data_IF_611621163436
#
_entry.id   IF_611621163436
#
_cell.length_a   1.000
_cell.length_b   1.000
_cell.length_c   1.000
_cell.angle_alpha   90.00
_cell.angle_beta   90.00
_cell.angle_gamma   90.00
#
_symmetry.space_group_name_H-M   'P 1'
#
loop_
_entity.id
_entity.type
_entity.pdbx_description
1 polymer ?
#
# COMPACT_ATOMS: atom_id res chain seq x y z
N UNK A 1 27.72 -2.54 9.94
CA UNK A 1 27.06 -2.89 8.34
C UNK A 1 25.89 -2.77 8.91
N UNK A 2 25.11 -2.22 8.27
CA UNK A 2 23.59 -2.42 8.14
C UNK A 2 23.29 -3.37 7.36
N UNK A 3 22.08 -4.10 7.85
CA UNK A 3 21.72 -5.87 7.39
C UNK A 3 21.35 -5.25 6.23
N UNK A 4 21.40 -5.72 4.68
CA UNK A 4 20.40 -5.23 3.69
C UNK A 4 19.09 -5.66 3.89
N UNK A 5 18.43 -4.63 3.61
CA UNK A 5 16.71 -4.68 3.40
C UNK A 5 16.44 -4.61 2.11
N UNK A 6 14.95 -5.21 1.94
CA UNK A 6 14.21 -5.16 0.47
C UNK A 6 13.86 -4.02 0.05
N UNK A 7 14.22 -3.50 -0.53
CA UNK A 7 13.74 -2.31 -1.67
C UNK A 7 12.17 -2.32 -1.93
N UNK A 8 11.12 -1.95 -1.65
CA UNK A 8 9.68 -2.02 -2.11
C UNK A 8 9.34 -0.87 -2.72
N UNK A 9 8.09 -0.33 -3.62
CA UNK A 9 7.81 0.65 -4.15
C UNK A 9 7.55 1.84 -3.04
N UNK A 10 8.04 3.12 -3.46
CA UNK A 10 7.84 4.15 -2.84
C UNK A 10 6.38 4.28 -2.66
N UNK A 11 5.04 4.30 -3.37
CA UNK A 11 3.70 3.94 -3.19
C UNK A 11 3.20 2.48 -3.46
N UNK A 12 2.65 1.70 -2.60
CA UNK A 12 2.14 0.10 -2.83
C UNK A 12 0.57 0.42 -2.62
N UNK A 13 -0.22 0.04 -4.07
CA UNK A 13 -1.76 -0.34 -3.73
C UNK A 13 -2.16 -1.97 -2.99
N UNK A 14 -2.84 -1.43 -2.25
CA UNK A 14 -3.01 -3.02 -1.57
C UNK A 14 -4.54 -3.08 -1.32
N UNK A 15 -5.34 -3.90 -1.60
CA UNK A 15 -6.22 -4.24 -1.85
C UNK A 15 -7.34 -4.25 -1.00
N UNK A 16 -8.58 -3.37 -0.07
CA UNK A 16 -8.77 -3.47 0.72
C UNK A 16 -9.53 -4.72 1.74
N UNK A 17 -9.79 -5.96 0.49
CA UNK A 17 -10.01 -6.97 1.21
C UNK A 17 -8.87 -7.77 1.99
N UNK A 18 -7.13 -7.51 1.80
CA UNK A 18 -6.63 -7.73 2.38
C UNK A 18 -6.35 -7.23 3.73
N UNK A 19 -6.80 -5.85 3.53
CA UNK A 19 -6.73 -5.16 5.11
C UNK A 19 -7.79 -5.76 5.32
N UNK A 20 -8.69 -5.90 5.47
CA UNK A 20 -9.72 -6.25 6.15
C UNK A 20 -9.71 -7.83 6.76
N UNK A 21 -9.06 -8.65 5.73
CA UNK A 21 -8.35 -9.81 5.96
C UNK A 21 -7.79 -10.35 7.17
N UNK A 22 -6.80 -9.30 7.23
CA UNK A 22 -5.39 -9.18 7.66
C UNK A 22 -5.98 -8.64 9.48
N UNK A 23 -6.17 -7.75 9.31
CA UNK A 23 -7.17 -7.13 10.72
C UNK A 23 -7.91 -8.35 11.35
N UNK A 24 -8.40 -9.17 10.36
CA UNK A 24 -9.76 -9.88 11.14
C UNK A 24 -11.20 -9.39 10.65
N UNK A 25 -11.78 -10.35 10.78
CA UNK A 25 -13.08 -10.27 10.08
C UNK A 25 -14.12 -10.39 11.12
N UNK A 26 -14.88 -9.06 10.76
CA UNK A 26 -16.10 -8.34 11.61
C UNK A 26 -17.22 -9.88 11.41
N UNK A 27 -17.17 -10.38 12.96
CA UNK A 27 -18.14 -11.96 13.28
C UNK A 27 -19.88 -11.47 13.18
N UNK A 28 -19.79 -9.90 13.37
CA UNK A 28 -21.15 -9.45 13.84
C UNK A 28 -21.71 -7.79 13.13
N UNK A 29 -21.98 -8.42 11.45
CA UNK A 29 -21.95 -6.84 11.13
C UNK A 29 -23.68 -6.93 11.03
N UNK A 30 -24.46 -6.23 11.35
CA UNK A 30 -25.98 -6.67 11.41
C UNK A 30 -26.55 -4.88 11.17
N UNK A 31 -27.35 -4.87 9.66
CA UNK A 31 -27.48 -3.78 9.19
C UNK A 31 -28.57 -3.83 8.45
N UNK A 32 -29.72 -3.35 8.87
CA UNK A 32 -30.99 -3.22 8.48
C UNK A 32 -31.59 -4.82 9.03
N UNK A 33 -31.49 -5.35 10.31
CA UNK A 33 -32.33 -6.57 10.80
C UNK A 33 -31.34 -8.08 9.69
N UNK A 34 -30.65 -7.62 8.98
CA UNK A 34 -29.90 -8.49 7.87
C UNK A 34 -28.15 -8.59 8.59
N UNK A 35 -27.98 -10.02 8.55
CA UNK A 35 -25.98 -10.81 8.94
C UNK A 35 -25.87 -10.13 7.96
N UNK A 36 -24.40 -9.52 7.86
CA UNK A 36 -23.58 -9.35 6.79
C UNK A 36 -21.78 -9.46 6.85
N UNK A 37 -21.67 -10.37 6.20
CA UNK A 37 -20.50 -11.05 6.47
C UNK A 37 -19.07 -10.62 5.31
N UNK A 38 -18.32 -9.95 6.10
CA UNK A 38 -17.59 -8.96 5.36
C UNK A 38 -16.72 -10.12 4.40
N UNK A 39 -16.30 -11.33 4.76
CA UNK A 39 -15.88 -12.24 3.89
C UNK A 39 -16.52 -12.46 2.44
N UNK A 40 -17.99 -12.10 2.70
CA UNK A 40 -18.90 -12.26 0.97
C UNK A 40 -18.83 -10.50 0.42
N UNK A 41 -18.98 -9.76 1.24
CA UNK A 41 -18.92 -8.23 0.92
C UNK A 41 -17.52 -7.93 0.44
N UNK A 42 -16.13 -8.07 0.08
CA UNK A 42 -14.82 -8.34 0.12
C UNK A 42 -14.62 -9.83 -0.52
N UNK A 43 -15.73 -10.41 -1.38
CA UNK A 43 -15.03 -11.49 -1.96
C UNK A 43 -13.91 -12.43 -1.50
N UNK A 44 -13.86 -12.62 -0.20
CA UNK A 44 -12.46 -13.11 -0.12
C UNK A 44 -12.64 -14.79 -0.12
N UNK A 45 -11.47 -14.97 -0.93
CA UNK A 45 -11.46 -16.59 -1.49
C UNK A 45 -11.25 -17.51 -0.20
N UNK A 46 -11.76 -18.23 -0.22
CA UNK A 46 -11.74 -19.60 0.97
C UNK A 46 -10.20 -19.67 1.10
N UNK A 47 -9.16 -20.10 0.28
CA UNK A 47 -7.84 -20.49 0.69
C UNK A 47 -6.96 -18.82 1.31
N UNK A 48 -7.80 -17.81 1.72
CA UNK A 48 -7.38 -16.61 2.48
C UNK A 48 -7.85 -17.45 3.75
N UNK A 49 -8.90 -17.90 3.76
CA UNK A 49 -9.19 -17.80 5.20
C UNK A 49 -8.80 -18.51 6.70
N UNK A 50 -8.76 -18.04 7.35
CA UNK A 50 -8.09 -18.94 8.66
C UNK A 50 -9.01 -20.23 9.01
N UNK A 51 -8.43 -21.07 9.16
CA UNK A 51 -8.76 -22.49 9.10
C UNK A 51 -8.24 -23.11 11.11
N UNK A 52 -9.05 -22.96 11.81
CA UNK A 52 -8.48 -23.33 13.42
C UNK A 52 -7.96 -24.61 13.75
N UNK A 53 -6.67 -24.42 14.61
CA UNK A 53 -5.64 -25.54 14.06
C UNK A 53 -4.34 -25.85 12.97
N UNK A 54 -5.20 -25.63 11.41
CA UNK A 54 -4.65 -25.74 10.54
C UNK A 54 -3.92 -24.19 9.94
N UNK A 55 -4.18 -23.10 9.61
CA UNK A 55 -3.74 -22.00 9.13
C UNK A 55 -4.70 -20.77 9.63
N UNK A 56 -3.73 -19.57 10.25
CA UNK A 56 -3.85 -18.92 10.83
C UNK A 56 -2.68 -17.79 9.96
N UNK A 57 -3.32 -16.05 9.60
CA UNK A 57 -2.48 -15.28 9.67
C UNK A 57 -1.84 -14.97 11.27
N UNK A 58 -0.46 -15.23 10.69
CA UNK A 58 0.72 -14.90 11.96
C UNK A 58 0.99 -13.05 11.17
N UNK A 59 1.93 -12.67 12.35
CA UNK A 59 2.45 -11.38 12.05
C UNK A 59 3.49 -11.37 11.26
N UNK A 60 4.19 -13.11 10.80
CA UNK A 60 5.73 -12.71 10.15
C UNK A 60 4.44 -13.07 8.19
N UNK A 61 3.71 -14.04 8.56
CA UNK A 61 2.66 -14.11 7.27
C UNK A 61 2.04 -12.84 6.85
N UNK A 62 1.51 -12.31 7.42
CA UNK A 62 1.00 -10.70 6.89
C UNK A 62 1.96 -10.14 6.13
N UNK A 63 3.34 -9.48 6.80
CA UNK A 63 4.13 -9.23 6.41
C UNK A 63 4.96 -8.98 5.11
N UNK A 64 4.76 -10.31 5.09
CA UNK A 64 5.27 -11.51 4.17
C UNK A 64 4.97 -11.32 2.62
N UNK A 65 3.45 -11.27 2.72
CA UNK A 65 2.59 -10.60 1.85
C UNK A 65 2.91 -9.32 1.41
N UNK A 66 2.67 -8.55 2.62
CA UNK A 66 2.92 -7.21 2.28
C UNK A 66 3.45 -7.10 1.42
N UNK A 67 4.78 -7.37 1.72
CA UNK A 67 6.57 -7.22 1.05
C UNK A 67 6.32 -7.72 -0.15
N UNK A 68 5.88 -9.12 -0.55
CA UNK A 68 5.39 -9.50 -1.90
C UNK A 68 4.35 -8.42 -2.92
N UNK A 69 3.16 -8.10 -2.11
CA UNK A 69 2.74 -6.79 -2.71
C UNK A 69 3.30 -5.54 -3.41
N UNK A 70 4.07 -5.06 -2.29
CA UNK A 70 5.18 -4.22 -2.59
C UNK A 70 6.54 -4.39 -3.13
N UNK A 71 6.84 -5.45 -3.73
CA UNK A 71 7.83 -5.88 -4.44
C UNK A 71 7.51 -6.23 -5.88
N UNK A 72 6.15 -7.17 -5.69
CA UNK A 72 6.12 -7.37 -7.07
C UNK A 72 5.73 -6.52 -8.74
N UNK A 73 5.99 -7.08 -9.41
CA UNK A 73 5.41 -5.90 -10.94
C UNK A 73 4.12 -5.90 -10.87
N UNK A 74 3.53 -5.08 -12.11
CA UNK A 74 2.00 -5.18 -12.49
C UNK A 74 1.22 -6.23 -13.08
N UNK A 75 2.15 -7.30 -13.11
CA UNK A 75 1.38 -9.20 -13.13
C UNK A 75 1.60 -10.09 -12.23
N UNK A 76 2.19 -9.55 -10.64
CA UNK A 76 2.30 -10.41 -9.40
C UNK A 76 3.38 -11.14 -9.35
N UNK A 77 4.61 -11.02 -10.39
CA UNK A 77 5.34 -11.51 -10.17
C UNK A 77 6.60 -10.79 -9.39
N UNK A 78 7.66 -11.44 -8.96
CA UNK A 78 8.69 -11.08 -8.58
C UNK A 78 10.17 -12.05 -8.91
N UNK A 79 10.99 -11.43 -9.77
CA UNK A 79 11.76 -12.06 -10.75
C UNK A 79 13.54 -12.65 -10.01
N UNK A 80 13.60 -12.08 -8.78
CA UNK A 80 14.23 -12.18 -8.10
C UNK A 80 14.16 -11.45 -6.49
N UNK A 81 14.59 -12.43 -5.81
CA UNK A 81 14.34 -11.74 -4.12
C UNK A 81 15.29 -12.54 -3.45
N UNK A 82 15.79 -11.92 -2.50
CA UNK A 82 16.87 -12.35 -1.70
C UNK A 82 15.97 -12.42 -0.08
N UNK A 83 16.23 -14.14 0.01
CA UNK A 83 15.61 -14.49 1.51
C UNK A 83 16.12 -13.67 2.80
N UNK A 84 16.83 -13.30 2.59
CA UNK A 84 17.91 -13.03 3.58
C UNK A 84 17.47 -11.57 4.07
N UNK A 85 17.41 -10.58 2.48
CA UNK A 85 16.80 -9.60 2.46
C UNK A 85 15.33 -9.25 2.77
N UNK A 86 14.62 -10.22 2.64
CA UNK A 86 13.25 -9.96 3.46
C UNK A 86 13.36 -10.51 4.59
N UNK A 87 13.85 -11.71 5.01
CA UNK A 87 13.94 -11.57 6.72
C UNK A 87 14.19 -10.56 7.06
N UNK A 88 15.14 -10.04 7.33
CA UNK A 88 15.80 -8.90 8.03
C UNK A 88 14.74 -7.47 7.33
N UNK A 89 14.25 -7.73 6.82
CA UNK A 89 13.21 -6.03 6.19
C UNK A 89 11.81 -6.48 6.99
N UNK A 90 11.31 -7.97 6.92
CA UNK A 90 10.01 -8.30 8.30
C UNK A 90 10.25 -8.60 9.46
N UNK A 91 11.74 -8.34 9.86
CA UNK A 91 11.94 -8.67 11.20
C UNK A 91 12.04 -10.19 11.71
N UNK A 92 12.17 -11.38 10.74
CA UNK A 92 11.90 -12.57 11.49
C UNK A 92 13.21 -13.80 10.94
N UNK A 93 13.44 -14.92 10.60
CA UNK A 93 14.12 -15.84 10.03
C UNK A 93 14.51 -15.99 8.67
N UNK A 94 15.26 -16.35 8.05
CA UNK A 94 14.79 -17.01 6.83
C UNK A 94 14.43 -18.09 6.71
N UNK A 95 14.55 -18.83 8.15
CA UNK A 95 13.43 -20.14 8.16
C UNK A 95 12.24 -19.90 8.02
N UNK A 96 12.01 -18.86 8.76
CA UNK A 96 10.18 -18.12 8.77
C UNK A 96 9.83 -18.07 7.50
N UNK A 97 10.24 -17.43 7.18
CA UNK A 97 10.43 -17.04 5.38
C UNK A 97 10.33 -18.25 4.58
N UNK A 98 10.80 -19.38 4.83
CA UNK A 98 10.52 -20.87 3.67
C UNK A 98 10.00 -21.31 4.52
N UNK A 99 8.77 -21.49 5.34
CA UNK A 99 8.28 -22.30 6.02
C UNK A 99 6.80 -21.28 5.74
N UNK A 100 6.70 -20.15 5.85
CA UNK A 100 6.03 -19.01 5.01
C UNK A 100 5.53 -19.02 3.53
N UNK A 101 6.19 -19.36 2.98
CA UNK A 101 6.66 -19.67 1.56
C UNK A 101 5.71 -21.53 1.39
N UNK A 102 6.37 -22.37 2.00
CA UNK A 102 5.55 -23.40 1.85
C UNK A 102 4.51 -23.30 1.96
N UNK A 103 3.74 -22.67 3.35
CA UNK A 103 2.70 -22.97 3.46
C UNK A 103 1.81 -21.70 2.33
N UNK A 104 2.07 -21.25 1.99
CA UNK A 104 1.32 -19.95 1.22
C UNK A 104 0.87 -20.85 -0.29
N UNK A 105 2.17 -21.54 -0.29
CA UNK A 105 1.62 -22.55 -2.52
C UNK A 105 1.20 -23.32 -1.53
N UNK A 106 1.13 -24.13 -0.43
CA UNK A 106 0.59 -25.85 -0.08
C UNK A 106 -1.40 -24.67 -0.24
N UNK A 107 -0.92 -23.65 0.17
CA UNK A 107 -2.82 -22.65 0.15
C UNK A 107 -3.27 -22.16 -1.29
N UNK A 108 -2.31 -22.58 -2.31
CA UNK A 108 -2.38 -21.76 -3.83
C UNK A 108 -2.41 -19.96 -3.78
N UNK A 109 -2.14 -19.86 -2.82
CA UNK A 109 -1.86 -18.15 -2.83
C UNK A 109 -0.89 -18.11 -3.46
N UNK A 110 0.70 -18.31 -3.58
CA UNK A 110 1.91 -18.06 -4.24
C UNK A 110 2.37 -19.21 -4.87
N UNK A 111 2.96 -18.63 -6.06
CA UNK A 111 3.83 -19.97 -6.37
C UNK A 111 5.15 -19.11 -6.15
N UNK A 112 6.44 -20.13 -5.84
CA UNK A 112 7.70 -20.07 -5.91
C UNK A 112 8.27 -20.78 -5.85
N UNK A 113 9.80 -20.86 -6.59
CA UNK A 113 10.72 -21.45 -6.81
C UNK A 113 12.29 -20.76 -6.40
N UNK A 114 13.33 -21.84 -6.34
CA UNK A 114 14.89 -21.01 -5.56
C UNK A 114 15.30 -21.06 -6.98
N UNK A 115 16.22 -20.19 -7.31
CA UNK A 115 16.51 -19.74 -8.43
C UNK A 115 18.62 -19.95 -8.39
N UNK A 116 19.17 -19.87 -7.11
CA UNK A 116 20.29 -19.98 -6.95
C UNK A 116 20.53 -19.63 -5.52
N UNK A 117 21.28 -20.31 -4.54
CA UNK A 117 22.00 -20.06 -3.34
C UNK A 117 20.21 -19.51 -2.85
N UNK A 118 20.44 -18.47 -1.80
CA UNK A 118 19.54 -17.37 -1.04
C UNK A 118 18.19 -16.97 -1.97
N UNK A 119 18.23 -16.92 -3.28
CA UNK A 119 17.49 -16.32 -4.13
C UNK A 119 16.70 -17.01 -4.59
N UNK A 120 15.22 -16.41 -4.60
CA UNK A 120 14.14 -16.92 -5.42
C UNK A 120 13.18 -16.33 -6.24
N UNK A 121 12.32 -17.17 -6.96
CA UNK A 121 10.98 -15.99 -7.69
C UNK A 121 9.86 -16.21 -6.73
N UNK A 122 9.02 -15.57 -6.80
CA UNK A 122 7.28 -15.59 -6.52
C UNK A 122 6.74 -15.47 -7.63
N UNK A 123 5.29 -15.77 -7.75
CA UNK A 123 3.94 -15.54 -8.39
C UNK A 123 3.26 -15.25 -7.29
N UNK A 124 2.29 -14.20 -7.15
CA UNK A 124 0.80 -13.99 -6.86
C UNK A 124 0.16 -14.66 -7.57
N UNK A 125 -0.38 -15.58 -7.25
CA UNK A 125 -1.57 -16.40 -7.87
C UNK A 125 -3.23 -15.49 -7.71
N UNK A 126 -3.42 -15.22 -9.38
CA UNK A 126 -4.47 -14.70 -9.63
C UNK A 126 -4.26 -13.14 -9.29
N UNK A 127 -2.92 -12.90 -9.28
CA UNK A 127 -2.96 -11.43 -9.08
C UNK A 127 -3.54 -10.16 -9.03
N UNK A 128 -4.33 -10.01 -10.30
CA UNK A 128 -5.59 -9.39 -10.68
C UNK A 128 -6.81 -9.61 -9.61
N UNK A 129 -7.34 -10.49 -9.61
CA UNK A 129 -8.21 -10.78 -8.63
C UNK A 129 -7.60 -10.58 -7.22
N UNK A 130 -6.98 -11.26 -6.95
CA UNK A 130 -6.66 -11.41 -5.45
C UNK A 130 -5.90 -10.63 -4.59
N UNK A 131 -5.34 -10.02 -5.13
CA UNK A 131 -4.10 -9.44 -5.09
C UNK A 131 -4.92 -7.22 -4.86
N UNK A 132 -5.14 -7.60 -6.67
CA UNK A 132 -5.80 -5.96 -6.79
C UNK A 132 -7.21 -5.89 -7.12
N UNK A 133 -8.23 -7.20 -6.65
CA UNK A 133 -9.81 -7.20 -6.24
C UNK A 133 -10.00 -6.82 -7.45
N UNK A 134 -9.39 -6.99 -8.64
CA UNK A 134 -9.10 -6.47 -9.86
C UNK A 134 -10.47 -7.68 -10.61
N UNK A 135 -12.12 -7.48 -11.07
CA UNK A 135 -12.87 -8.49 -11.55
C UNK A 135 -13.36 -8.02 -13.06
N UNK A 136 -12.94 -8.73 -14.23
CA UNK A 136 -13.50 -8.51 -15.65
C UNK A 136 -14.84 -7.58 -15.73
N UNK A 137 -15.31 -6.66 -16.43
CA UNK A 137 -16.45 -5.81 -16.07
C UNK A 137 -17.98 -7.10 -16.89
N UNK A 138 -17.58 -8.08 -17.48
CA UNK A 138 -18.33 -8.94 -17.82
C UNK A 138 -18.56 -9.81 -17.24
N UNK A 139 -17.68 -9.93 -16.19
CA UNK A 139 -18.32 -11.16 -15.07
C UNK A 139 -18.92 -10.35 -13.97
N UNK A 140 -18.59 -9.34 -13.62
CA UNK A 140 -19.97 -8.65 -12.46
C UNK A 140 -20.65 -7.67 -13.36
N UNK A 141 -21.50 -8.52 -14.02
CA UNK A 141 -22.82 -7.79 -14.63
C UNK A 141 -23.90 -9.19 -14.23
N UNK A 142 -23.58 -9.99 -13.19
CA UNK A 142 -24.55 -11.20 -12.77
C UNK A 142 -25.08 -11.07 -11.33
N UNK A 143 -26.21 -10.10 -10.97
CA UNK A 143 -26.96 -10.74 -10.33
C UNK A 143 -27.94 -9.53 -10.07
N UNK A 144 -29.31 -9.12 -10.66
CA UNK A 144 -30.28 -8.86 -10.50
C UNK A 144 -31.13 -8.03 -9.43
N UNK A 145 -30.61 -8.84 -8.12
CA UNK A 145 -31.28 -8.94 -6.85
C UNK A 145 -30.29 -8.34 -5.59
N UNK A 146 -29.02 -7.94 -6.10
CA UNK A 146 -28.02 -7.46 -5.04
C UNK A 146 -28.36 -5.85 -4.63
N UNK A 147 -28.57 -6.55 -3.06
CA UNK A 147 -29.02 -5.01 -2.06
C UNK A 147 -27.50 -4.11 -2.13
N UNK A 148 -26.80 -4.47 -2.90
CA UNK A 148 -25.35 -3.58 -2.90
C UNK A 148 -25.55 -2.93 -4.91
N UNK A 149 -26.93 -3.02 -5.29
CA UNK A 149 -26.42 -2.57 -6.45
C UNK A 149 -26.12 -0.96 -6.61
N UNK A 150 -26.45 -0.19 -5.63
CA UNK A 150 -26.20 1.46 -5.76
C UNK A 150 -25.16 1.38 -4.91
N UNK A 151 -23.94 0.52 -4.35
CA UNK A 151 -22.83 0.49 -4.31
C UNK A 151 -21.84 0.29 -5.17
N UNK A 152 -22.35 -0.48 -5.82
CA UNK A 152 -21.95 -1.54 -7.63
C UNK A 152 -21.78 -0.16 -8.54
N UNK A 153 -22.49 0.41 -8.60
CA UNK A 153 -23.17 1.65 -9.42
C UNK A 153 -22.09 2.71 -9.45
N UNK A 154 -22.09 2.64 -8.38
CA UNK A 154 -20.12 4.37 -7.89
C UNK A 154 -19.35 2.95 -8.43
N UNK A 155 -18.94 1.81 -8.19
CA UNK A 155 -17.67 1.34 -8.78
C UNK A 155 -17.22 0.90 -10.42
N UNK A 156 -18.61 1.32 -10.75
CA UNK A 156 -18.43 1.28 -12.46
C UNK A 156 -17.33 2.16 -13.21
N UNK A 157 -16.83 3.09 -12.24
CA UNK A 157 -16.17 4.02 -13.38
C UNK A 157 -14.55 4.23 -12.88
N UNK A 158 -14.22 2.89 -12.32
CA UNK A 158 -12.82 3.20 -11.53
C UNK A 158 -12.00 3.43 -12.62
N UNK A 159 -11.21 4.34 -13.10
CA UNK A 159 -10.27 4.42 -13.51
C UNK A 159 -8.59 3.78 -13.10
N UNK A 160 -8.61 2.67 -13.17
CA UNK A 160 -7.09 2.12 -12.46
C UNK A 160 -6.28 2.57 -13.02
N UNK A 161 -5.56 3.85 -13.11
CA UNK A 161 -3.60 3.83 -13.76
C UNK A 161 -2.86 2.81 -12.95
N UNK A 162 -2.76 1.29 -13.21
CA UNK A 162 -1.56 0.88 -12.96
C UNK A 162 -0.49 1.00 -13.46
N UNK A 163 -0.37 1.12 -14.80
CA UNK A 163 0.84 0.95 -15.38
C UNK A 163 0.60 2.32 -16.57
N UNK A 164 -0.58 3.17 -16.45
CA UNK A 164 -0.48 4.58 -17.35
C UNK A 164 -1.73 3.79 -19.04
N UNK A 165 -1.74 2.39 -18.62
CA UNK A 165 -3.07 1.93 -19.56
C UNK A 165 -4.16 2.24 -18.13
N UNK A 166 -5.15 3.11 -19.32
CA UNK A 166 -6.25 2.49 -18.71
C UNK A 166 -6.92 1.04 -18.26
N UNK A 167 -6.91 0.47 -17.17
CA UNK A 167 -8.06 -0.34 -17.33
C UNK A 167 -9.10 -0.43 -17.17
N UNK A 168 -9.99 -0.04 -18.50
CA UNK A 168 -11.63 -0.04 -18.44
C UNK A 168 -12.26 -1.31 -18.46
N UNK A 169 -12.04 -2.37 -18.24
CA UNK A 169 -12.38 -3.19 -18.82
C UNK A 169 -12.39 -3.85 -16.86
N UNK A 170 -12.04 -3.59 -16.02
CA UNK A 170 -12.10 -4.41 -14.87
C UNK A 170 -12.90 -3.06 -13.57
N UNK A 171 -13.53 -4.09 -13.03
CA UNK A 171 -14.48 -3.37 -11.39
C UNK A 171 -13.58 -3.66 -10.40
N UNK A 172 -13.78 -2.74 -9.26
CA UNK A 172 -13.18 -3.55 -7.76
C UNK A 172 -14.42 -3.26 -7.19
N UNK A 173 -14.11 -4.15 -6.12
CA UNK A 173 -15.60 -4.57 -5.21
C UNK A 173 -15.08 -3.97 -3.71
N UNK A 174 -14.08 -4.21 -3.26
CA UNK A 174 -13.74 -3.49 -2.02
C UNK A 174 -12.71 -2.32 -2.07
N UNK A 175 -12.51 -1.86 -3.33
CA UNK A 175 -11.32 -0.96 -3.57
C UNK A 175 -9.89 -1.38 -3.39
N UNK A 176 -9.31 0.20 -3.02
CA UNK A 176 -7.77 0.09 -2.62
C UNK A 176 -7.30 0.95 -1.52
N UNK A 177 -6.17 0.92 -0.93
CA UNK A 177 -5.14 1.78 -0.04
C UNK A 177 -4.36 1.51 -0.32
N UNK A 178 -3.80 2.94 -1.37
CA UNK A 178 -2.58 3.32 -1.53
C UNK A 178 -1.54 3.59 -0.25
N UNK A 179 -0.54 2.91 0.05
CA UNK A 179 0.41 3.02 1.44
C UNK A 179 1.79 3.22 0.75
N UNK A 180 2.16 4.05 1.89
CA UNK A 180 3.97 4.44 1.18
C UNK A 180 4.71 3.56 1.66
N UNK A 181 5.50 3.19 1.30
CA UNK A 181 6.84 3.06 1.52
C UNK A 181 7.37 2.97 3.20
N UNK A 182 7.30 4.19 3.58
CA UNK A 182 7.40 4.56 4.81
C UNK A 182 6.36 3.97 5.98
N UNK A 183 4.98 3.70 5.67
CA UNK A 183 4.12 3.39 6.25
C UNK A 183 4.31 2.06 6.06
N UNK A 184 5.13 1.26 5.07
CA UNK A 184 5.13 -0.86 5.27
C UNK A 184 5.77 -0.56 6.05
N UNK A 185 7.23 -0.13 6.27
CA UNK A 185 8.76 -0.77 6.80
C UNK A 185 8.18 -0.27 8.33
N UNK A 186 7.55 0.68 8.78
CA UNK A 186 6.44 0.90 10.35
C UNK A 186 5.78 0.19 10.86
N UNK A 187 4.96 -0.53 9.32
CA UNK A 187 4.01 -2.04 9.59
C UNK A 187 5.09 -2.93 9.92
N UNK A 188 6.01 -2.93 9.00
CA UNK A 188 7.39 -4.37 9.46
C UNK A 188 7.90 -4.33 11.02
N UNK A 189 8.01 -2.85 11.38
CA UNK A 189 8.69 -3.60 12.68
C UNK A 189 7.99 -3.39 13.90
N UNK A 190 6.14 -4.20 13.65
CA UNK A 190 5.42 -4.46 14.62
C UNK A 190 5.52 -5.68 15.21
N UNK A 191 6.00 -5.79 16.03
CA UNK A 191 6.19 -7.65 16.81
C UNK A 191 4.84 -8.24 17.22
N UNK A 192 3.84 -7.39 17.54
CA UNK A 192 2.69 -7.84 18.41
C UNK A 192 1.68 -7.95 16.91
N UNK A 193 1.08 -9.44 16.50
CA UNK A 193 -0.15 -9.60 15.62
C UNK A 193 -1.14 -8.71 15.46
N UNK A 194 -1.25 -8.58 17.05
CA UNK A 194 -3.16 -7.48 17.33
C UNK A 194 -2.88 -6.05 17.34
N UNK A 195 -1.45 -5.26 17.56
CA UNK A 195 -1.41 -4.26 16.90
C UNK A 195 -1.08 -4.24 15.94
N UNK A 196 -0.71 -5.09 14.72
CA UNK A 196 -0.50 -5.12 13.05
C UNK A 196 -1.91 -5.35 12.93
N UNK A 197 -3.25 -5.97 13.60
CA UNK A 197 -4.16 -6.09 13.02
C UNK A 197 -5.23 -5.18 13.50
N UNK A 198 -4.53 -4.32 14.34
CA UNK A 198 -5.16 -3.00 14.66
C UNK A 198 -4.84 -1.86 13.45
N UNK A 199 -3.73 -1.81 13.04
CA UNK A 199 -3.02 -0.85 12.36
C UNK A 199 -3.65 -1.57 10.71
N UNK A 200 -4.01 -2.39 10.42
CA UNK A 200 -4.70 -2.80 8.91
C UNK A 200 -5.79 -2.69 8.89
N UNK A 201 -6.54 -2.70 9.99
CA UNK A 201 -8.14 -1.88 10.06
C UNK A 201 -7.86 -0.71 9.97
N UNK A 202 -6.96 0.05 11.08
CA UNK A 202 -7.33 1.73 10.88
C UNK A 202 -6.58 2.06 9.06
N UNK A 203 -5.50 1.52 8.81
CA UNK A 203 -5.34 2.00 7.45
C UNK A 203 -6.83 1.59 6.46
N UNK A 204 -7.35 0.55 6.30
CA UNK A 204 -8.67 0.38 5.78
C UNK A 204 -10.00 1.71 6.05
N UNK A 205 -9.95 1.92 7.78
CA UNK A 205 -10.84 2.74 7.96
C UNK A 205 -10.81 4.16 7.45
N UNK A 206 -8.78 4.37 7.48
CA UNK A 206 -8.39 5.61 7.15
C UNK A 206 -9.08 6.22 5.53
N UNK A 207 -8.67 4.97 4.54
CA UNK A 207 -9.40 5.24 3.24
C UNK A 207 -10.51 5.56 3.02
N UNK A 208 -11.41 4.42 3.51
CA UNK A 208 -13.07 4.60 3.49
C UNK A 208 -13.39 5.96 4.42
N UNK A 209 -12.63 6.30 5.37
CA UNK A 209 -13.81 7.34 6.44
C UNK A 209 -13.32 8.85 5.39
N UNK A 210 -11.89 8.81 4.96
CA UNK A 210 -11.00 9.88 4.96
C UNK A 210 -10.93 10.34 3.64
N UNK A 211 -10.67 9.20 2.54
CA UNK A 211 -10.30 9.44 1.02
C UNK A 211 -11.48 9.59 0.12
N UNK A 212 -12.68 8.39 1.10
CA UNK A 212 -13.64 8.07 0.04
C UNK A 212 -15.12 8.78 0.75
N UNK A 213 -14.95 9.13 1.63
CA UNK A 213 -16.18 10.28 2.25
C UNK A 213 -15.92 11.35 2.41
N UNK A 214 -14.57 11.81 2.50
CA UNK A 214 -14.45 12.88 2.22
C UNK A 214 -14.53 13.93 4.13
N UNK A 215 -14.24 12.73 4.98
CA UNK A 215 -14.29 13.50 6.21
C UNK A 215 -12.66 13.89 6.45
N UNK A 216 -12.67 14.64 7.43
CA UNK A 216 -11.53 15.49 7.75
C UNK A 216 -10.82 14.47 9.05
N UNK A 217 -11.24 13.20 9.25
CA UNK A 217 -10.55 12.18 10.08
C UNK A 217 -11.37 10.84 10.13
N UNK A 218 -10.68 9.82 10.28
CA UNK A 218 -11.11 8.67 10.39
C UNK A 218 -11.88 8.06 11.68
N UNK A 219 -12.79 7.76 11.98
CA UNK A 219 -13.52 7.67 13.10
C UNK A 219 -13.85 6.21 13.31
N UNK A 220 -13.67 5.89 14.59
CA UNK A 220 -13.84 4.18 14.75
C UNK A 220 -14.52 3.54 16.29
N UNK A 221 -15.44 3.10 16.26
CA UNK A 221 -16.36 2.71 17.35
C UNK A 221 -15.82 1.80 18.09
N UNK A 222 -15.95 1.40 19.38
CA UNK A 222 -15.31 0.71 20.68
C UNK A 222 -15.73 -1.03 20.00
N UNK A 223 -17.48 -1.16 19.33
CA UNK A 223 -17.90 -2.19 18.64
C UNK A 223 -17.52 -3.13 17.26
N UNK A 224 -16.69 -1.69 16.57
CA UNK A 224 -16.10 -2.05 15.45
C UNK A 224 -14.86 -2.81 15.50
N UNK A 225 -14.15 -1.98 16.64
CA UNK A 225 -12.91 -2.15 17.00
C UNK A 225 -12.87 -3.78 17.74
N UNK A 226 -13.42 -3.82 18.67
CA UNK A 226 -14.18 -5.35 19.11
C UNK A 226 -14.68 -6.45 18.71
N UNK A 227 -14.94 -6.13 17.48
CA UNK A 227 -15.51 -7.40 16.57
C UNK A 227 -14.64 -8.19 15.85
N UNK A 228 -13.47 -6.85 15.65
CA UNK A 228 -12.14 -7.54 14.81
C UNK A 228 -11.46 -8.09 15.48
N UNK A 229 -11.19 -8.01 16.31
CA UNK A 229 -10.05 -8.21 17.17
C UNK A 229 -10.26 -9.24 18.05
N UNK A 230 -9.58 -10.25 18.54
CA UNK A 230 -9.75 -11.03 19.36
C UNK A 230 -10.73 -11.04 20.33
N UNK A 231 -10.99 -12.03 20.46
CA UNK A 231 -12.09 -11.60 22.16
C UNK A 231 -11.10 -11.45 23.25
N UNK A 232 -10.33 -12.27 23.61
CA UNK A 232 -9.18 -11.76 24.57
C UNK A 232 -8.80 -10.99 25.05
N UNK A 233 -8.67 -9.83 24.15
CA UNK A 233 -7.99 -8.54 23.73
C UNK A 233 -9.05 -7.20 23.43
N UNK A 234 -9.88 -7.59 22.92
CA UNK A 234 -11.19 -6.37 23.02
C UNK A 234 -11.84 -5.48 23.61
N UNK A 235 -10.71 -5.59 24.78
CA UNK A 235 -11.07 -4.58 25.90
C UNK A 235 -10.64 -3.46 26.14
N UNK A 236 -10.70 -2.13 26.55
CA UNK A 236 -10.76 -0.80 26.63
C UNK A 236 -9.33 -0.23 26.26
N UNK A 237 -8.79 -0.88 27.53
CA UNK A 237 -7.86 -0.52 28.24
C UNK A 237 -6.41 -1.39 27.06
N UNK A 238 -6.90 -2.52 27.10
CA UNK A 238 -5.93 -3.20 26.07
C UNK A 238 -5.84 -2.35 24.16
N UNK A 239 -6.60 -2.03 23.90
CA UNK A 239 -7.28 -1.17 23.04
C UNK A 239 -6.43 0.16 22.76
N UNK A 240 -6.29 0.46 23.68
CA UNK A 240 -5.48 2.24 23.76
C UNK A 240 -3.98 1.75 24.18
N UNK A 241 -3.32 0.59 24.74
CA UNK A 241 -2.40 0.60 24.71
C UNK A 241 -1.86 0.36 23.21
N UNK A 242 -2.71 -0.52 22.37
CA UNK A 242 -2.31 -0.99 20.75
C UNK A 242 -2.56 0.42 20.49
N UNK A 243 -3.73 1.29 20.49
CA UNK A 243 -2.70 2.57 19.67
C UNK A 243 -1.81 3.46 19.97
N UNK A 244 -1.86 3.42 21.38
CA UNK A 244 -0.49 4.05 21.50
C UNK A 244 0.73 3.91 21.11
N UNK A 245 0.93 2.51 21.08
CA UNK A 245 2.07 1.91 19.98
C UNK A 245 1.91 2.44 18.06
N UNK A 246 0.97 3.07 17.89
CA UNK A 246 0.70 3.04 16.39
C UNK A 246 0.59 4.99 16.31
N UNK A 247 1.02 5.49 16.98
CA UNK A 247 1.47 6.74 16.96
C UNK A 247 2.27 7.73 16.00
N UNK A 248 3.39 6.49 15.71
CA UNK A 248 4.08 7.29 14.72
C UNK A 248 3.88 6.95 13.60
N UNK A 249 2.61 5.79 13.53
CA UNK A 249 2.45 5.83 11.94
C UNK A 249 0.78 7.02 11.75
N UNK A 250 -0.26 6.92 12.93
CA UNK A 250 -1.00 7.31 12.98
C UNK A 250 -1.23 8.54 14.41
N UNK A 251 -2.09 10.08 14.04
CA UNK A 251 -2.43 11.03 14.66
C UNK A 251 -3.06 10.19 15.56
N UNK A 252 -3.61 9.63 16.75
CA UNK A 252 -4.93 9.07 17.24
C UNK A 252 -4.75 9.78 18.72
N UNK A 253 -6.14 9.83 18.80
CA UNK A 253 -7.18 10.49 20.13
C UNK A 253 -8.16 9.43 20.09
N UNK A 254 -8.30 9.73 21.03
CA UNK A 254 -9.08 8.45 22.04
C UNK A 254 -10.22 8.99 22.76
N UNK A 255 -11.68 9.06 22.53
CA UNK A 255 -12.36 9.61 23.47
C UNK A 255 -13.37 8.74 23.90
N UNK A 256 -13.49 9.33 25.39
CA UNK A 256 -15.09 8.11 26.24
C UNK A 256 -15.87 8.95 26.92
N UNK A 257 -16.92 8.59 26.95
CA UNK A 257 -17.94 8.92 27.64
C UNK A 257 -18.55 10.30 26.96
N UNK A 258 -18.91 11.01 28.13
CA UNK A 258 -19.18 12.70 27.55
C UNK A 258 -18.26 13.24 27.10
N UNK A 259 -17.11 13.34 27.05
CA UNK A 259 -15.70 13.68 25.98
C UNK A 259 -16.35 13.53 24.50
N UNK A 260 -17.02 11.92 24.33
CA UNK A 260 -17.47 11.96 22.61
C UNK A 260 -18.26 13.10 22.01
N UNK A 261 -19.04 13.37 22.69
CA UNK A 261 -20.60 14.07 22.95
C UNK A 261 -19.94 15.64 22.53
N UNK A 262 -19.20 15.87 23.35
CA UNK A 262 -18.63 17.85 23.42
C UNK A 262 -17.58 18.02 22.53
N UNK A 263 -16.92 17.01 22.12
CA UNK A 263 -15.90 17.02 20.97
C UNK A 263 -16.78 17.01 19.53
N UNK A 264 -17.41 15.81 19.44
CA UNK A 264 -18.43 15.59 18.25
C UNK A 264 -19.16 16.51 17.51
N UNK A 265 -19.98 16.07 18.99
CA UNK A 265 -21.08 17.77 18.60
C UNK A 265 -21.29 18.51 18.87
N UNK A 266 -20.33 19.19 20.05
CA UNK A 266 -20.30 20.71 19.52
C UNK A 266 -18.72 21.60 18.91
N UNK A 267 -17.57 20.99 18.60
CA UNK A 267 -16.49 21.29 18.23
C UNK A 267 -16.61 21.19 16.75
N UNK A 268 -16.67 19.41 16.12
CA UNK A 268 -16.57 19.23 15.03
C UNK A 268 -17.46 19.08 14.44
N UNK A 269 -18.77 19.18 15.10
CA UNK A 269 -20.37 19.03 14.14
C UNK A 269 -20.58 17.85 13.17
N UNK A 270 -20.29 16.91 14.04
CA UNK A 270 -20.08 15.51 13.01
C UNK A 270 -21.91 15.05 12.01
N UNK A 271 -20.81 14.42 11.02
CA UNK A 271 -22.09 14.11 10.55
C UNK A 271 -23.06 12.71 11.06
N UNK A 272 -24.11 12.30 10.23
CA UNK A 272 -24.96 10.99 11.06
C UNK A 272 -24.29 9.98 11.02
N UNK A 273 -23.16 9.63 10.12
CA UNK A 273 -22.60 8.68 9.82
C UNK A 273 -21.58 8.58 11.44
N UNK A 274 -21.30 9.50 11.69
CA UNK A 274 -19.80 9.21 12.81
C UNK A 274 -21.29 9.47 14.48
N UNK A 275 -22.30 10.24 14.30
CA UNK A 275 -22.96 10.19 14.98
C UNK A 275 -23.83 9.13 15.73
N UNK A 276 -24.18 7.79 14.58
CA UNK A 276 -23.88 6.67 15.03
C UNK A 276 -22.87 5.59 15.81
N UNK A 277 -21.52 6.38 15.41
CA UNK A 277 -20.15 5.71 16.26
C UNK A 277 -20.06 6.26 17.38
N UNK A 278 -20.08 7.68 17.60
CA UNK A 278 -19.96 7.90 19.02
C UNK A 278 -21.15 7.27 20.33
N UNK A 279 -22.22 6.46 19.61
CA UNK A 279 -23.85 6.04 20.27
C UNK A 279 -22.93 4.86 21.33
N UNK A 280 -21.43 4.59 20.91
CA UNK A 280 -20.52 3.00 21.91
C UNK A 280 -19.94 3.97 23.25
N UNK A 281 -20.09 5.17 23.17
CA UNK A 281 -19.36 5.70 24.49
C UNK A 281 -17.64 5.52 24.47
N UNK A 282 -17.40 5.12 23.22
CA UNK A 282 -15.34 4.95 23.05
C UNK A 282 -15.56 5.10 21.82
N UNK A 283 -14.45 6.14 21.24
CA UNK A 283 -14.18 6.28 19.82
C UNK A 283 -12.73 6.74 19.92
N UNK A 284 -12.28 5.92 18.45
CA UNK A 284 -10.97 5.91 18.13
C UNK A 284 -11.13 7.32 16.88
N UNK A 285 -10.55 8.28 17.49
CA UNK A 285 -10.25 8.73 15.94
C UNK A 285 -8.78 9.44 15.71
N UNK A 286 -8.78 9.16 14.18
CA UNK A 286 -7.23 9.31 13.95
C UNK A 286 -7.40 9.75 12.02
N UNK A 287 -5.51 10.14 11.76
CA UNK A 287 -5.31 10.63 10.83
C UNK A 287 -4.33 10.37 10.69
N UNK A 288 -3.36 9.99 9.29
CA UNK A 288 -1.92 9.75 9.33
C UNK A 288 -0.92 10.84 9.65
N UNK A 289 -0.27 10.19 10.17
CA UNK A 289 1.03 11.19 10.35
C UNK A 289 1.79 12.00 9.48
N UNK A 290 1.48 13.55 9.14
CA UNK A 290 2.72 14.58 8.54
C UNK A 290 2.50 13.72 6.87
N UNK A 291 3.46 13.86 6.03
CA UNK A 291 3.73 12.89 4.99
C UNK A 291 3.06 11.18 4.35
N UNK A 292 2.68 10.39 5.63
CA UNK A 292 2.23 9.33 5.63
C UNK A 292 0.95 9.38 4.87
N UNK A 293 0.35 10.51 4.63
CA UNK A 293 -0.74 10.51 3.52
C UNK A 293 -0.75 9.87 1.78
N UNK A 294 -0.47 8.90 1.72
CA UNK A 294 0.41 8.08 0.46
C UNK A 294 -0.15 9.06 -0.53
N UNK A 295 -1.89 9.23 -1.02
CA UNK A 295 -2.30 9.74 -1.93
C UNK A 295 -2.44 10.82 -2.00
N UNK A 296 -2.21 11.63 -1.05
CA UNK A 296 -1.94 13.36 -0.98
C UNK A 296 -0.03 13.44 -1.29
N UNK A 297 0.71 12.85 -1.06
CA UNK A 297 2.02 12.69 -0.75
C UNK A 297 2.02 12.47 -2.48
N UNK A 298 1.04 11.35 -3.15
CA UNK A 298 2.06 11.03 -4.36
C UNK A 298 1.40 11.50 -5.66
N UNK A 299 0.15 12.14 -5.51
CA UNK A 299 -0.28 13.47 -6.27
C UNK A 299 0.74 14.75 -6.05
N UNK A 300 1.09 15.17 -5.23
CA UNK A 300 2.37 16.09 -5.06
C UNK A 300 3.52 16.04 -5.23
N UNK A 301 4.06 14.96 -5.35
CA UNK A 301 5.51 14.58 -5.60
C UNK A 301 5.08 14.44 -7.50
N UNK A 302 4.33 13.39 -7.70
CA UNK A 302 4.18 13.64 -9.32
C UNK A 302 4.01 14.85 -9.99
N UNK A 303 3.35 15.94 -9.42
CA UNK A 303 3.49 17.01 -9.98
C UNK A 303 4.80 18.02 -9.85
N UNK A 304 5.31 17.89 -8.78
CA UNK A 304 7.01 18.49 -8.83
C UNK A 304 7.72 17.52 -9.75
N UNK A 305 7.92 16.28 -9.65
CA UNK A 305 9.05 15.47 -10.29
C UNK A 305 8.47 15.94 -11.89
N UNK A 306 7.33 16.20 -12.50
CA UNK A 306 6.97 16.60 -14.02
C UNK A 306 7.78 18.33 -14.10
N UNK A 307 7.57 18.68 -13.18
CA UNK A 307 8.04 20.43 -13.27
C UNK A 307 9.72 20.37 -13.18
N UNK A 308 10.62 19.59 -11.95
CA UNK A 308 11.95 19.17 -12.08
C UNK A 308 12.32 18.76 -13.15
N UNK A 309 11.33 17.57 -14.00
CA UNK A 309 12.02 16.96 -15.03
C UNK A 309 11.75 18.15 -16.76
N UNK A 310 11.18 18.64 -17.00
CA UNK A 310 10.57 19.86 -17.45
C UNK A 310 11.88 20.74 -17.40
N UNK A 311 12.36 21.21 -16.32
CA UNK A 311 13.63 22.14 -16.03
C UNK A 311 15.28 20.98 -16.47
N UNK A 312 14.89 19.78 -16.21
CA UNK A 312 16.01 19.26 -16.62
C UNK A 312 15.75 18.92 -18.48
N UNK A 313 15.17 18.91 -19.29
CA UNK A 313 14.52 18.63 -20.33
C UNK A 313 15.62 19.91 -21.40
N UNK A 314 15.21 21.14 -20.52
CA UNK A 314 15.53 22.26 -21.09
C UNK A 314 16.99 22.44 -21.50
N UNK A 315 17.68 22.05 -19.79
CA UNK A 315 19.00 22.16 -19.49
C UNK A 315 19.40 20.95 -20.51
N UNK A 316 18.86 20.07 -20.89
CA UNK A 316 19.54 18.75 -22.07
C UNK A 316 19.45 19.43 -23.55
N UNK A 317 18.51 20.24 -23.32
CA UNK A 317 18.28 20.70 -25.06
C UNK A 317 19.18 21.88 -25.00
N UNK A 318 19.59 22.53 -24.33
CA UNK A 318 20.56 23.38 -24.55
C UNK A 318 22.16 22.98 -24.58
N UNK A 319 22.07 21.66 -24.07
CA UNK A 319 23.62 20.78 -24.75
C UNK A 319 23.22 20.36 -25.77
N UNK A 320 22.41 20.35 -26.40
CA UNK A 320 22.48 19.77 -28.18
C UNK A 320 21.81 18.20 -27.87
N UNK A 321 21.02 17.99 -26.19
CA UNK A 321 20.52 16.82 -26.76
C UNK A 321 19.09 16.53 -26.61
N UNK A 322 18.47 15.67 -26.60
CA UNK A 322 16.83 16.09 -26.69
C UNK A 322 16.23 14.72 -25.65
N UNK A 323 15.56 14.45 -25.09
CA UNK A 323 14.52 13.78 -24.23
C UNK A 323 13.58 12.40 -24.57
N UNK A 324 13.38 11.57 -25.15
CA UNK A 324 12.39 10.77 -25.51
C UNK A 324 11.60 10.15 -24.09
N UNK A 325 10.60 10.86 -23.99
CA UNK A 325 10.19 10.22 -22.61
C UNK A 325 8.74 11.19 -21.73
N UNK A 326 7.54 10.02 -21.99
CA UNK A 326 6.57 11.14 -21.57
C UNK A 326 6.19 11.56 -20.46
N UNK A 327 5.55 12.44 -19.92
CA UNK A 327 4.66 12.87 -18.41
C UNK A 327 4.10 11.50 -17.74
N UNK A 328 3.71 10.89 -18.61
CA UNK A 328 2.90 9.75 -18.05
C UNK A 328 4.41 8.57 -17.20
N UNK A 329 5.16 8.44 -18.43
CA UNK A 329 6.48 7.64 -17.47
C UNK A 329 7.23 8.70 -16.51
N UNK A 330 7.39 9.99 -16.50
CA UNK A 330 8.05 10.61 -15.53
C UNK A 330 7.15 9.82 -14.46
N UNK A 331 6.10 10.52 -13.91
CA UNK A 331 5.13 10.17 -12.62
C UNK A 331 4.74 8.69 -12.76
N UNK A 332 5.23 7.63 -13.36
CA UNK A 332 5.61 6.39 -13.26
C UNK A 332 6.62 6.24 -12.30
N UNK A 333 7.65 6.76 -12.90
CA UNK A 333 9.16 6.58 -11.92
C UNK A 333 8.80 7.84 -10.67
N UNK A 334 8.35 8.97 -10.40
CA UNK A 334 8.39 9.44 -9.03
C UNK A 334 7.56 8.14 -8.25
N UNK A 335 6.49 7.56 -9.10
CA UNK A 335 5.47 6.79 -7.78
C UNK A 335 6.27 5.08 -7.31
N UNK A 336 7.12 4.89 -8.79
CA UNK A 336 8.39 3.75 -8.00
C UNK A 336 9.52 4.13 -7.25
N UNK A 337 9.54 4.95 -7.37
CA UNK A 337 11.55 5.51 -6.35
C UNK A 337 11.16 6.86 -5.28
N UNK A 338 9.88 7.58 -5.58
CA UNK A 338 9.51 8.98 -5.12
C UNK A 338 10.32 10.13 -5.61
N UNK A 339 9.97 11.51 -5.39
CA UNK A 339 10.14 12.51 -5.70
C UNK A 339 11.89 12.98 -5.64
N UNK A 340 12.75 12.45 -4.18
CA UNK A 340 13.74 12.88 -3.35
C UNK A 340 14.95 11.90 -4.98
N UNK A 341 14.34 10.86 -4.78
CA UNK A 341 15.04 9.77 -5.84
C UNK A 341 15.60 10.43 -7.08
N UNK A 342 14.42 11.09 -7.93
CA UNK A 342 14.76 11.57 -8.99
C UNK A 342 15.25 12.76 -9.06
N UNK A 343 15.16 13.42 -8.18
CA UNK A 343 15.67 14.67 -7.95
C UNK A 343 17.36 14.69 -8.04
N UNK A 344 17.54 13.44 -7.17
CA UNK A 344 19.04 12.93 -6.91
C UNK A 344 19.90 12.33 -8.33
N UNK A 345 18.97 11.69 -9.06
CA UNK A 345 19.07 11.07 -10.53
C UNK A 345 19.33 12.27 -11.30
N UNK A 346 18.45 13.54 -11.56
CA UNK A 346 18.50 14.42 -12.71
C UNK A 346 19.45 15.64 -12.33
N UNK A 347 20.31 15.55 -11.07
CA UNK A 347 21.76 16.40 -10.77
C UNK A 347 22.58 15.39 -10.67
N UNK A 348 22.53 13.99 -10.84
CA UNK A 348 23.92 13.25 -11.20
C UNK A 348 23.89 13.30 -12.58
N UNK A 349 22.82 13.48 -13.33
CA UNK A 349 23.48 12.90 -14.95
C UNK A 349 23.85 14.21 -15.19
N UNK A 350 22.86 15.56 -14.82
CA UNK A 350 23.58 16.96 -14.92
C UNK A 350 25.14 17.35 -14.66
N UNK A 351 25.53 16.46 -13.65
CA UNK A 351 26.55 16.76 -13.13
C UNK A 351 27.72 16.21 -14.18
N UNK A 352 27.56 14.54 -14.26
CA UNK A 352 27.93 14.09 -15.63
C UNK A 352 28.12 15.05 -17.04
N UNK A 353 27.24 14.66 -17.12
CA UNK A 353 27.01 15.76 -18.54
C UNK A 353 28.05 16.96 -18.48
N UNK A 354 28.26 17.87 -16.90
CA UNK A 354 28.73 19.30 -17.13
C UNK A 354 30.12 18.95 -17.04
N UNK A 355 30.69 17.86 -16.40
CA UNK A 355 32.04 16.86 -16.25
C UNK A 355 32.50 17.07 -17.58
N UNK A 356 31.56 16.11 -18.62
CA UNK A 356 32.18 15.87 -19.68
C UNK A 356 32.60 17.02 -20.78
N UNK A 357 31.57 18.26 -20.61
CA UNK A 357 31.89 19.05 -21.53
C UNK A 357 33.43 19.84 -21.15
N UNK A 358 33.32 19.74 -19.38
CA UNK A 358 34.39 20.41 -19.65
C UNK A 358 35.86 19.67 -19.43
N UNK A 359 35.63 18.40 -19.52
CA UNK A 359 37.07 17.47 -19.83
C UNK A 359 37.36 17.59 -21.40
N UNK A 360 36.53 18.27 -22.16
CA UNK A 360 36.50 17.75 -23.68
C UNK A 360 36.35 16.18 -24.33
N UNK A 361 36.04 15.74 -23.18
CA UNK A 361 35.43 14.06 -23.29
C UNK A 361 33.96 14.07 -24.14
N UNK A 362 33.46 12.82 -24.61
CA UNK A 362 32.55 12.60 -25.35
C UNK A 362 31.05 12.69 -24.89
N UNK A 363 30.97 14.02 -24.51
CA UNK A 363 29.52 14.25 -24.04
C UNK A 363 28.27 13.81 -24.75
N UNK A 364 28.73 13.62 -26.01
CA UNK A 364 27.75 13.57 -27.47
C UNK A 364 27.28 12.06 -27.18
N UNK A 365 28.38 11.24 -27.13
CA UNK A 365 28.16 9.50 -26.79
C UNK A 365 27.74 9.33 -25.62
N UNK A 366 27.37 9.97 -24.39
CA UNK A 366 26.79 10.08 -23.39
C UNK A 366 24.97 10.86 -23.64
N UNK A 367 25.15 11.18 -24.26
CA UNK A 367 23.84 11.65 -24.80
C UNK A 367 23.22 11.04 -25.72
N UNK A 368 24.01 10.54 -26.38
CA UNK A 368 23.56 9.41 -27.49
C UNK A 368 23.00 7.88 -26.60
N UNK A 369 23.75 7.71 -25.77
CA UNK A 369 23.29 6.26 -25.23
C UNK A 369 21.84 6.43 -24.50
N UNK A 370 22.19 7.86 -23.92
CA UNK A 370 20.82 8.15 -22.93
C UNK A 370 19.28 8.16 -23.60
N UNK A 371 19.66 8.09 -25.20
CA UNK A 371 18.35 8.55 -26.29
C UNK A 371 17.85 7.41 -26.69
N UNK A 372 18.67 6.46 -27.04
CA UNK A 372 18.55 5.04 -27.59
C UNK A 372 17.26 4.60 -26.18
N UNK A 373 17.49 4.48 -24.99
CA UNK A 373 16.15 4.38 -24.17
C UNK A 373 16.39 4.87 -22.83
N UNK A 374 15.91 6.69 -22.79
CA UNK A 374 16.16 7.72 -22.20
C UNK A 374 15.29 7.15 -20.70
N UNK A 375 14.31 6.09 -20.86
CA UNK A 375 13.29 5.95 -19.10
C UNK A 375 13.94 5.11 -18.55
N UNK A 376 14.41 3.88 -18.97
CA UNK A 376 15.22 2.65 -18.81
C UNK A 376 16.54 3.40 -17.92
N UNK A 377 17.53 4.30 -18.73
CA UNK A 377 17.97 4.63 -17.98
C UNK A 377 17.97 5.33 -17.03
N UNK A 378 17.21 6.58 -17.02
CA UNK A 378 16.73 7.21 -15.83
C UNK A 378 16.28 6.16 -14.62
N UNK A 379 15.75 5.36 -14.73
CA UNK A 379 15.29 3.93 -13.78
C UNK A 379 16.16 3.65 -13.10
N UNK A 380 17.17 3.11 -14.14
CA UNK A 380 18.15 2.52 -13.44
C UNK A 380 19.08 3.55 -12.39
N UNK A 381 19.07 4.42 -12.85
CA UNK A 381 19.85 5.29 -11.72
C UNK A 381 19.19 6.08 -10.74
N UNK A 382 17.92 6.30 -10.80
CA UNK A 382 16.89 6.17 -9.85
C UNK A 382 17.00 5.25 -8.80
N UNK A 383 16.45 3.79 -8.92
CA UNK A 383 16.71 2.68 -8.56
C UNK A 383 18.37 2.77 -7.55
N UNK A 384 19.37 3.00 -7.95
CA UNK A 384 20.75 3.12 -6.79
C UNK A 384 20.52 4.17 -6.05
N UNK A 385 20.01 5.10 -6.67
CA UNK A 385 19.67 6.00 -5.18
C UNK A 385 18.68 5.89 -4.17
N UNK A 386 17.36 5.23 -4.85
CA UNK A 386 16.55 4.45 -4.07
C UNK A 386 16.61 3.16 -2.97
N UNK A 387 17.56 2.61 -3.82
CA UNK A 387 18.69 1.72 -2.56
C UNK A 387 19.05 2.25 -1.48
N UNK A 388 20.38 3.13 -2.27
CA UNK A 388 20.49 3.91 -1.03
C UNK A 388 19.79 4.39 0.24
N UNK A 389 19.04 5.14 -0.16
CA UNK A 389 18.40 5.90 1.01
C UNK A 389 17.60 4.72 1.94
N UNK A 390 16.76 3.84 1.59
CA UNK A 390 16.41 2.89 2.09
C UNK A 390 17.29 1.99 2.85
N UNK A 391 18.59 1.73 2.64
CA UNK A 391 20.11 1.09 3.65
C UNK A 391 20.44 1.95 4.26
N UNK A 392 20.02 3.42 4.24
CA UNK A 392 20.79 4.15 5.07
C UNK A 392 19.98 4.03 6.22
#
# INVERSE_FOLDING_TARGET
MSKPTLTIKRHTLIANKLLVLFSGLSRNTKVDDKYYYEKHAFGIDSKFLPIPGEFKWTSSLIKQVIAYVAKSNSEGFISFLSEEELANTIHCSVRTIRNNNKLLEDKGIIRWDRIFGEYIKVELVDYLLQFLDLQPKDIANIKKDDVFADVKEYIANVKVDLLGEELTDYVSKGGYTSISDDVIYELFKIKDVNVLRLAMRALYSFEKEVNVKENSEAVVSYSEIKNVLPPYIGYKSAIRKMADKLSHIFQLELFEGNQCIRTFFEEKKANKSIENKIKDGFVLSFNLVGIKHSKQQKRTEAILGVFEFNKFARNIESWGGSLDITEKQIKSLVYEFGLDSLNKTIVSIEKNINESIKTLNDSKGFLDRMKENTYGFIRNIANGYYQAKITA
#
